data_IF_000929134869
#
_entry.id   IF_000929134869
#
_cell.length_a   1.000
_cell.length_b   1.000
_cell.length_c   1.000
_cell.angle_alpha   90.00
_cell.angle_beta   90.00
_cell.angle_gamma   90.00
#
_symmetry.space_group_name_H-M   'P 1'
#
loop_
_entity.id
_entity.type
_entity.pdbx_description
1 polymer ?
#
# COMPACT_ATOMS: atom_id res chain seq x y z
N UNK A 1 -6.93 23.30 -1.19
CA UNK A 1 -5.53 22.15 -1.45
C UNK A 1 -5.62 21.25 -0.42
N UNK A 2 -6.05 21.55 1.03
CA UNK A 2 -6.11 20.84 1.79
C UNK A 2 -6.95 19.75 1.52
N UNK A 3 -8.38 20.40 1.31
CA UNK A 3 -9.80 18.76 1.00
C UNK A 3 -9.45 18.23 -0.20
N UNK A 4 -8.51 18.13 -1.25
CA UNK A 4 -7.98 17.83 -2.48
C UNK A 4 -7.58 16.33 -2.09
N UNK A 5 -6.31 16.49 -1.11
CA UNK A 5 -5.49 15.58 -0.34
C UNK A 5 -6.25 14.76 0.40
N UNK A 6 -7.02 15.36 1.28
CA UNK A 6 -7.88 14.21 2.28
C UNK A 6 -8.51 13.50 1.28
N UNK A 7 -9.16 13.77 0.06
CA UNK A 7 -10.11 13.49 -0.47
C UNK A 7 -9.27 11.83 -0.91
N UNK A 8 -8.34 12.20 -1.38
CA UNK A 8 -6.86 11.33 -1.95
C UNK A 8 -6.41 10.14 -1.18
N UNK A 9 -6.30 10.66 0.29
CA UNK A 9 -5.63 9.80 1.01
C UNK A 9 -7.27 8.83 1.14
N UNK A 10 -8.42 8.95 1.68
CA UNK A 10 -9.36 7.99 1.96
C UNK A 10 -9.80 7.14 0.54
N UNK A 11 -9.34 7.67 -0.32
CA UNK A 11 -9.81 7.00 -2.39
C UNK A 11 -9.54 5.77 -1.88
N UNK A 12 -7.98 5.08 -1.82
CA UNK A 12 -7.74 3.68 -1.39
C UNK A 12 -8.93 2.62 -0.72
N UNK A 13 -9.57 3.25 0.46
CA UNK A 13 -10.30 2.75 1.40
C UNK A 13 -11.86 2.71 0.30
N UNK A 14 -12.31 3.43 0.00
CA UNK A 14 -13.29 3.73 -0.92
C UNK A 14 -13.22 2.40 -2.00
N UNK A 15 -12.22 2.37 -2.76
CA UNK A 15 -11.92 1.77 -4.12
C UNK A 15 -11.78 -0.06 -3.49
N UNK A 16 -11.46 -0.35 -2.39
CA UNK A 16 -11.31 -1.47 -1.64
C UNK A 16 -12.64 -2.42 -1.42
N UNK A 17 -13.73 -1.15 -0.78
CA UNK A 17 -14.30 -1.68 -0.09
C UNK A 17 -15.85 -1.75 -1.49
N UNK A 18 -15.93 -0.96 -2.80
CA UNK A 18 -16.32 -1.47 -4.10
C UNK A 18 -16.03 -2.83 -4.32
N UNK A 19 -14.28 -2.85 -4.41
CA UNK A 19 -14.01 -4.06 -5.19
C UNK A 19 -14.33 -5.64 -4.14
N UNK A 20 -14.04 -5.19 -2.98
CA UNK A 20 -14.51 -6.14 -2.10
C UNK A 20 -16.37 -6.61 -2.06
N UNK A 21 -17.39 -6.06 -2.59
CA UNK A 21 -18.68 -5.79 -3.15
C UNK A 21 -18.79 -6.66 -4.24
N UNK A 22 -17.61 -6.07 -5.42
CA UNK A 22 -17.99 -6.36 -6.30
C UNK A 22 -17.19 -8.33 -6.68
N UNK A 23 -16.09 -8.07 -6.12
CA UNK A 23 -15.51 -9.79 -5.92
C UNK A 23 -16.24 -10.30 -4.37
N UNK A 24 -17.20 -10.53 -3.93
CA UNK A 24 -17.91 -11.22 -2.45
C UNK A 24 -17.63 -12.45 -3.02
N UNK A 25 -17.97 -12.93 -3.96
CA UNK A 25 -18.39 -14.55 -4.57
C UNK A 25 -16.65 -15.27 -4.65
N UNK A 26 -16.15 -14.65 -4.86
CA UNK A 26 -14.63 -14.88 -4.86
C UNK A 26 -13.54 -15.24 -3.38
N UNK A 27 -13.62 -16.14 -3.01
CA UNK A 27 -12.91 -16.50 -1.95
C UNK A 27 -11.14 -16.20 -2.16
N UNK A 28 -10.66 -15.78 -3.01
CA UNK A 28 -9.25 -15.41 -2.80
C UNK A 28 -9.22 -14.05 -3.20
N UNK A 29 -9.77 -13.11 -3.72
CA UNK A 29 -9.59 -11.94 -3.96
C UNK A 29 -10.48 -11.16 -2.54
N UNK A 30 -11.41 -11.71 -1.80
CA UNK A 30 -12.31 -11.34 -0.82
C UNK A 30 -11.17 -11.55 0.51
N UNK A 31 -10.10 -12.14 0.73
CA UNK A 31 -9.27 -12.44 1.66
C UNK A 31 -7.98 -11.18 1.45
N UNK A 32 -7.65 -11.28 -0.07
CA UNK A 32 -6.71 -10.29 -0.62
C UNK A 32 -6.95 -9.26 -0.06
N UNK A 33 -8.55 -8.46 -0.19
CA UNK A 33 -8.99 -7.26 -0.09
C UNK A 33 -9.24 -7.18 1.44
N UNK A 34 -9.42 -8.17 2.18
CA UNK A 34 -9.56 -7.69 3.67
C UNK A 34 -8.27 -7.60 4.45
N UNK A 35 -7.01 -8.55 4.19
CA UNK A 35 -6.00 -7.94 3.95
C UNK A 35 -5.24 -6.96 3.98
N UNK A 36 -5.54 -6.72 3.31
CA UNK A 36 -5.40 -4.91 2.34
C UNK A 36 -6.08 -3.90 2.99
N UNK A 37 -7.14 -4.13 3.25
CA UNK A 37 -7.65 -2.98 4.05
C UNK A 37 -7.49 -3.03 5.70
N UNK A 38 -7.13 -4.40 5.82
CA UNK A 38 -6.75 -3.77 7.31
C UNK A 38 -5.45 -3.21 7.29
N UNK A 39 -4.41 -3.29 6.29
CA UNK A 39 -2.84 -2.32 6.48
C UNK A 39 -3.43 -1.18 6.24
N UNK A 40 -4.06 -0.79 5.08
CA UNK A 40 -4.65 0.54 4.38
C UNK A 40 -5.22 1.59 5.79
N UNK A 41 -6.22 0.49 6.58
CA UNK A 41 -6.89 1.24 7.64
C UNK A 41 -5.47 1.64 9.21
N UNK A 42 -4.74 0.55 9.13
CA UNK A 42 -3.45 0.81 10.18
C UNK A 42 -2.48 2.16 9.97
N UNK A 43 -2.29 2.33 8.38
CA UNK A 43 -1.78 2.98 7.94
C UNK A 43 -1.90 4.66 7.66
N UNK A 44 -3.62 5.15 7.53
CA UNK A 44 -4.49 6.21 7.96
C UNK A 44 -4.12 6.31 9.14
N UNK A 45 -4.15 5.41 10.18
CA UNK A 45 -4.62 6.07 11.68
C UNK A 45 -2.67 6.27 12.42
N UNK A 46 -1.78 5.76 11.42
CA UNK A 46 -0.42 6.03 12.00
C UNK A 46 0.12 7.41 11.31
N UNK A 47 -0.62 7.60 10.19
CA UNK A 47 -0.27 9.00 9.00
C UNK A 47 -0.19 10.46 9.90
N UNK A 48 -1.30 10.64 10.79
CA UNK A 48 -1.47 12.14 11.50
C UNK A 48 0.32 11.43 12.55
N UNK A 49 0.56 10.92 13.17
CA UNK A 49 2.01 10.41 13.86
C UNK A 49 2.97 10.83 13.33
N UNK A 50 3.05 10.37 11.94
CA UNK A 50 3.65 10.03 10.80
C UNK A 50 4.62 11.28 10.45
N UNK A 51 3.70 12.16 10.11
CA UNK A 51 3.91 13.81 9.48
C UNK A 51 4.27 14.41 10.34
N UNK A 52 4.06 14.49 12.09
CA UNK A 52 5.12 15.03 12.95
C UNK A 52 6.46 14.76 13.15
N UNK A 53 6.90 13.70 12.21
CA UNK A 53 8.27 13.08 12.27
C UNK A 53 9.34 14.03 11.58
N UNK A 54 8.46 15.27 10.40
CA UNK A 54 9.53 15.86 9.63
C UNK A 54 10.50 15.42 8.40
N UNK A 55 11.73 15.26 9.20
CA UNK A 55 12.80 14.46 8.47
C UNK A 55 12.29 12.86 8.19
N UNK A 56 11.72 12.07 9.00
CA UNK A 56 11.97 10.60 9.43
C UNK A 56 10.80 10.26 8.83
N UNK A 57 9.73 10.97 8.14
CA UNK A 57 8.35 10.67 7.38
C UNK A 57 8.47 9.75 6.21
N UNK A 58 9.39 10.25 5.28
CA UNK A 58 10.09 9.83 4.06
C UNK A 58 10.41 7.96 4.24
N UNK A 59 10.69 8.23 5.52
CA UNK A 59 11.60 6.51 5.93
C UNK A 59 10.58 5.85 6.23
N UNK A 60 9.30 6.17 7.07
CA UNK A 60 8.16 5.72 7.26
C UNK A 60 7.16 5.43 6.46
N UNK A 61 6.92 6.49 5.39
CA UNK A 61 6.30 6.51 4.08
C UNK A 61 6.68 4.91 3.16
N UNK A 62 7.63 4.87 3.08
CA UNK A 62 8.78 3.91 2.67
C UNK A 62 8.46 2.88 3.21
N UNK A 63 8.50 2.27 4.68
CA UNK A 63 7.84 1.30 5.09
C UNK A 63 6.59 0.93 4.91
N UNK A 64 5.69 1.97 5.30
CA UNK A 64 4.42 1.91 4.50
C UNK A 64 3.80 1.22 2.99
N UNK A 65 4.80 1.69 2.34
CA UNK A 65 4.75 0.82 1.09
C UNK A 65 5.41 -0.29 0.54
N UNK A 66 6.46 -0.76 1.55
CA UNK A 66 6.49 -2.43 2.03
C UNK A 66 5.57 -3.18 2.67
N UNK A 67 5.20 -2.46 3.59
CA UNK A 67 3.80 -2.93 4.69
C UNK A 67 3.23 -3.53 3.44
N UNK A 68 2.65 -2.31 2.54
CA UNK A 68 1.21 -2.84 1.84
C UNK A 68 1.73 -4.41 0.83
N UNK A 69 2.98 -4.44 0.56
CA UNK A 69 3.36 -5.44 -0.28
C UNK A 69 3.15 -7.15 0.58
N UNK A 70 3.13 -7.06 1.91
CA UNK A 70 3.05 -8.14 2.69
C UNK A 70 1.96 -9.02 2.72
N UNK A 71 0.22 -8.25 2.65
CA UNK A 71 -0.59 -8.88 2.26
C UNK A 71 -0.67 -9.92 0.60
N UNK A 72 0.03 -9.14 -0.09
CA UNK A 72 0.25 -9.97 -1.43
C UNK A 72 1.38 -11.00 -1.05
N UNK A 73 2.35 -10.92 -0.66
CA UNK A 73 3.31 -12.05 -0.54
C UNK A 73 3.43 -13.28 0.43
N UNK A 74 2.45 -12.83 1.86
CA UNK A 74 2.27 -13.70 2.52
C UNK A 74 0.46 -14.04 3.19
N UNK A 75 -0.37 -13.55 2.60
CA UNK A 75 -1.72 -14.04 2.62
C UNK A 75 -1.93 -15.41 2.55
N UNK A 76 -1.23 -16.08 1.81
CA UNK A 76 -0.92 -17.79 1.81
C UNK A 76 -0.89 -18.37 2.79
N UNK A 77 0.40 -18.33 3.48
CA UNK A 77 1.20 -18.67 4.38
C UNK A 77 -0.27 -18.33 6.14
N UNK A 78 -0.41 -16.78 5.73
CA UNK A 78 -1.63 -16.31 6.82
C UNK A 78 -2.73 -17.10 6.43
N UNK A 79 -3.83 -17.48 5.46
CA UNK A 79 -4.65 -18.23 4.90
C UNK A 79 -4.38 -20.17 5.76
N UNK A 80 -3.51 -20.34 5.69
CA UNK A 80 -2.85 -21.72 6.38
C UNK A 80 -2.80 -21.74 7.82
N UNK A 81 -2.13 -20.56 8.21
CA UNK A 81 -1.81 -20.14 9.61
C UNK A 81 -3.49 -20.28 10.51
N UNK A 82 -4.28 -19.40 9.86
CA UNK A 82 -6.00 -19.67 10.38
C UNK A 82 -6.61 -20.52 10.39
N UNK A 83 -5.82 -21.52 9.37
CA UNK A 83 -7.19 -22.79 9.26
C UNK A 83 -6.05 -23.80 10.17
N UNK A 84 -5.02 -23.50 10.66
CA UNK A 84 -4.56 -24.65 11.38
C UNK A 84 -4.93 -24.48 12.88
N UNK A 85 -5.61 -22.70 13.01
CA UNK A 85 -5.74 -22.74 14.26
C UNK A 85 -7.29 -22.45 14.53
N UNK A 86 -8.14 -22.21 13.35
CA UNK A 86 -9.90 -22.06 13.98
C UNK A 86 -10.05 -23.44 13.36
N UNK A 87 -9.65 -24.47 12.33
CA UNK A 87 -10.50 -25.03 11.51
C UNK A 87 -11.50 -25.01 10.80
N UNK A 88 -11.28 -23.32 9.92
CA UNK A 88 -12.86 -23.10 9.03
C UNK A 88 -12.00 -23.56 7.81
N UNK A 89 -12.89 -23.82 7.13
CA UNK A 89 -12.60 -24.87 5.94
C UNK A 89 -12.58 -23.58 4.46
N UNK A 90 -12.72 -22.23 5.01
CA UNK A 90 -12.59 -20.96 4.32
C UNK A 90 -11.05 -21.34 3.85
N UNK A 91 -10.61 -21.29 4.68
CA UNK A 91 -8.81 -20.74 4.94
C UNK A 91 -8.56 -21.82 4.03
N UNK A 92 -8.81 -22.93 4.41
CA UNK A 92 -8.25 -24.31 3.13
C UNK A 92 -8.45 -23.70 2.15
N UNK A 93 -9.77 -23.38 1.66
CA UNK A 93 -9.90 -23.01 0.03
C UNK A 93 -9.11 -22.11 -0.24
N UNK A 94 -9.45 -21.09 0.44
CA UNK A 94 -7.79 -19.71 0.08
C UNK A 94 -6.86 -20.10 -0.13
N UNK A 95 -6.34 -21.00 0.58
CA UNK A 95 -5.10 -21.43 0.44
C UNK A 95 -4.61 -22.55 -0.79
N UNK A 96 -5.47 -23.23 -1.23
CA UNK A 96 -5.81 -24.29 -2.14
C UNK A 96 -5.93 -23.21 -3.34
N UNK A 97 -6.66 -22.22 -3.61
CA UNK A 97 -6.82 -21.68 -5.00
C UNK A 97 -6.25 -20.16 -5.08
N UNK A 98 -5.27 -19.95 -4.47
CA UNK A 98 -4.11 -19.13 -4.73
C UNK A 98 -3.20 -19.04 -5.65
N UNK A 99 -3.24 -18.08 -6.26
CA UNK A 99 -1.74 -18.12 -7.14
C UNK A 99 -2.24 -16.56 -7.21
N UNK A 100 -0.74 -16.20 -7.70
CA UNK A 100 -0.17 -14.84 -8.29
C UNK A 100 -0.97 -14.27 -9.14
N UNK A 101 -1.59 -13.32 -8.96
CA UNK A 101 -2.23 -12.98 -10.59
C UNK A 101 -1.00 -11.89 -11.09
N UNK A 102 -1.13 -11.41 -12.49
CA UNK A 102 -0.43 -10.47 -13.09
C UNK A 102 -0.80 -8.54 -12.53
N UNK A 103 -2.04 -8.65 -12.10
CA UNK A 103 -1.92 -7.70 -11.19
C UNK A 103 -1.85 -6.95 -10.35
N UNK A 104 -1.57 -8.16 -9.09
CA UNK A 104 -0.58 -8.19 -8.03
C UNK A 104 0.57 -8.15 -8.48
N UNK A 105 1.09 -8.67 -9.18
CA UNK A 105 2.58 -8.25 -9.56
C UNK A 105 3.01 -6.94 -9.99
N UNK A 106 1.84 -6.46 -10.77
CA UNK A 106 1.98 -4.44 -11.02
C UNK A 106 1.63 -4.12 -9.56
N UNK A 107 0.83 -4.56 -9.04
CA UNK A 107 0.48 -3.58 -7.56
C UNK A 107 2.00 -3.39 -6.85
N UNK A 108 2.94 -5.04 -6.48
CA UNK A 108 4.21 -5.56 -5.71
C UNK A 108 5.02 -3.78 -6.57
N UNK A 109 5.06 -4.37 -7.90
CA UNK A 109 6.05 -3.17 -8.59
C UNK A 109 5.93 -1.68 -8.52
N UNK A 110 4.77 -1.37 -8.63
CA UNK A 110 4.22 0.08 -7.98
C UNK A 110 4.52 0.55 -6.38
N UNK A 111 4.42 -0.58 -5.32
CA UNK A 111 4.47 -0.33 -4.40
C UNK A 111 6.10 -0.23 -4.20
N UNK A 112 6.88 -1.33 -5.11
CA UNK A 112 8.19 -0.77 -4.80
C UNK A 112 8.69 0.35 -5.33
N UNK A 113 7.86 0.81 -6.42
CA UNK A 113 8.65 1.81 -7.15
C UNK A 113 7.93 3.20 -6.14
N UNK A 114 7.01 3.30 -5.41
CA UNK A 114 6.46 4.40 -4.32
C UNK A 114 8.02 3.97 -3.17
N UNK A 115 7.92 3.29 -2.60
CA UNK A 115 9.30 2.75 -1.81
C UNK A 115 10.79 3.62 -2.17
N UNK A 116 10.92 3.17 -3.42
CA UNK A 116 12.36 3.96 -4.04
C UNK A 116 12.05 5.30 -4.52
N UNK A 117 11.06 6.01 -4.49
CA UNK A 117 11.00 7.39 -4.75
C UNK A 117 10.83 7.99 -2.80
N UNK A 118 10.51 7.30 -2.28
CA UNK A 118 10.42 7.98 -0.81
C UNK A 118 11.72 7.61 -0.52
N UNK A 119 12.63 6.41 -0.81
CA UNK A 119 13.83 6.50 -0.70
C UNK A 119 15.10 7.55 -0.98
N UNK A 120 14.88 8.17 -2.05
CA UNK A 120 15.43 9.21 -2.86
C UNK A 120 15.21 10.43 -2.05
N UNK A 121 13.10 10.77 -1.66
CA UNK A 121 13.45 11.91 -0.87
C UNK A 121 13.58 12.08 0.33
N UNK A 122 14.04 10.71 0.87
CA UNK A 122 14.37 10.84 2.38
C UNK A 122 16.10 11.29 2.31
N UNK A 123 16.86 10.60 1.53
CA UNK A 123 18.24 10.79 1.13
C UNK A 123 18.33 12.30 0.81
N UNK A 124 17.79 12.76 -0.37
CA UNK A 124 17.74 14.19 -0.21
C UNK A 124 17.53 15.45 0.53
N UNK A 125 16.23 14.88 1.39
CA UNK A 125 16.57 15.48 2.63
C UNK A 125 17.30 15.33 4.06
N UNK A 126 18.08 14.68 4.09
CA UNK A 126 19.07 14.15 4.79
C UNK A 126 20.31 15.05 4.09
N UNK A 127 20.68 15.09 2.71
CA UNK A 127 21.86 15.68 2.82
C UNK A 127 21.33 17.37 2.47
N UNK A 128 19.87 17.45 2.35
CA UNK A 128 19.63 19.51 2.88
C UNK A 128 19.65 19.57 4.35
N UNK A 129 19.72 18.16 5.42
CA UNK A 129 19.82 18.86 6.55
C UNK A 129 21.31 18.74 6.66
N UNK A 130 22.15 18.36 5.75
CA UNK A 130 23.64 18.30 6.78
C UNK A 130 24.23 19.46 5.57
N UNK A 131 23.61 20.10 4.63
CA UNK A 131 23.84 21.68 4.03
C UNK A 131 24.77 20.29 2.89
N UNK A 132 24.51 19.57 2.54
CA UNK A 132 25.50 19.29 1.00
C UNK A 132 24.67 19.28 -0.34
N UNK A 133 23.97 19.95 -0.06
CA UNK A 133 22.64 20.54 -0.99
C UNK A 133 21.57 21.59 -0.80
N UNK A 134 21.72 22.51 -0.93
CA UNK A 134 21.10 23.73 -1.11
C UNK A 134 19.12 24.14 -1.05
N UNK A 135 18.80 22.93 -2.00
CA UNK A 135 17.35 23.07 -2.78
C UNK A 135 17.09 21.25 -2.53
N UNK A 136 15.95 20.67 -1.91
CA UNK A 136 15.39 19.17 -2.43
C UNK A 136 14.48 19.55 -3.40
N UNK A 137 15.25 19.47 -4.67
CA UNK A 137 14.39 19.64 -5.98
C UNK A 137 13.44 18.35 -6.53
N UNK A 138 13.82 17.18 -5.72
CA UNK A 138 13.17 15.89 -5.82
C UNK A 138 11.78 15.94 -5.36
N UNK A 139 12.36 16.31 -3.90
CA UNK A 139 11.08 16.48 -2.91
C UNK A 139 9.70 17.77 -3.41
N UNK A 140 10.34 18.50 -4.35
CA UNK A 140 9.55 19.97 -4.49
C UNK A 140 8.71 19.53 -5.54
N UNK A 141 9.17 18.87 -6.60
CA UNK A 141 8.53 18.90 -8.41
C UNK A 141 8.40 17.70 -8.55
N UNK A 142 8.93 16.33 -8.22
CA UNK A 142 8.73 15.20 -8.68
C UNK A 142 8.22 13.99 -7.89
N UNK A 143 8.32 14.14 -6.67
CA UNK A 143 8.07 12.85 -5.84
C UNK A 143 6.22 13.17 -5.67
N UNK A 144 5.64 14.27 -4.95
CA UNK A 144 4.27 14.60 -5.03
C UNK A 144 3.75 13.85 -6.22
N UNK A 145 3.98 14.39 -7.47
CA UNK A 145 3.26 13.56 -8.58
C UNK A 145 3.66 12.39 -9.09
N UNK A 146 4.50 11.97 -8.66
CA UNK A 146 5.08 10.39 -8.73
C UNK A 146 4.24 9.27 -7.87
N UNK A 147 4.29 9.98 -6.30
CA UNK A 147 3.50 9.21 -5.39
C UNK A 147 1.53 9.24 -5.78
N UNK A 148 1.26 10.29 -6.41
CA UNK A 148 0.19 10.43 -7.04
C UNK A 148 -0.39 9.35 -7.88
N UNK A 149 0.99 8.97 -8.65
CA UNK A 149 0.64 8.29 -9.97
C UNK A 149 0.79 6.86 -9.65
N UNK A 150 1.20 6.76 -8.51
CA UNK A 150 1.56 5.66 -7.75
C UNK A 150 0.25 5.14 -6.86
N UNK A 151 -0.67 5.84 -6.38
CA UNK A 151 -1.40 5.89 -5.59
C UNK A 151 -2.96 5.02 -6.54
N UNK A 152 -2.96 5.90 -7.67
CA UNK A 152 -3.89 6.06 -9.05
C UNK A 152 -4.05 4.37 -9.57
N UNK A 153 -2.46 4.18 -9.82
CA UNK A 153 -2.15 2.75 -11.22
C UNK A 153 -2.76 1.52 -9.48
N UNK A 154 -2.21 1.53 -8.29
CA UNK A 154 -2.71 1.19 -7.70
C UNK A 154 -3.85 1.10 -7.47
N UNK A 155 -4.74 1.73 -7.12
CA UNK A 155 -6.72 2.04 -6.74
C UNK A 155 -6.87 1.21 -7.99
N UNK A 156 -6.25 1.34 -9.66
CA UNK A 156 -6.92 1.17 -10.73
C UNK A 156 -7.00 -0.52 -10.90
N UNK A 157 -5.79 -0.94 -10.53
CA UNK A 157 -4.93 -2.12 -10.01
C UNK A 157 -5.81 -3.14 -9.21
N UNK A 158 -6.38 -2.71 -8.14
CA UNK A 158 -7.51 -3.39 -7.55
C UNK A 158 -8.71 -3.11 -7.67
N UNK A 159 -9.18 -2.26 -8.65
CA UNK A 159 -10.49 -2.11 -9.11
C UNK A 159 -10.62 -3.52 -10.35
N UNK A 160 -9.83 -4.01 -10.58
CA UNK A 160 -9.67 -4.63 -12.10
C UNK A 160 -9.63 -5.97 -11.74
N UNK A 161 -9.21 -6.17 -10.32
CA UNK A 161 -9.87 -7.83 -9.92
C UNK A 161 -10.62 -8.24 -9.54
N UNK A 162 -10.96 -8.97 -11.35
CA UNK A 162 -12.04 -9.54 -11.02
C UNK A 162 -12.00 -11.04 -11.79
#
# INVERSE_FOLDING_TARGET
>A
MKEFYSLVEFLPLTVITISLLLTWKVPTARWFLICYAVLDIVIILLNPTIMQWRTHYYLADLFMCIALVLPIVYRRPLALFLYEKTHINYFLLVFNRQVFTLQECGIILLMLFGAFINLVSWLEILAYKYYWIDVPYFKLYVRNNAMILVHVGVCCANLVMH
#
